data_IF_965643971197
#
_entry.id   IF_965643971197
#
_cell.length_a   1.000
_cell.length_b   1.000
_cell.length_c   1.000
_cell.angle_alpha   90.00
_cell.angle_beta   90.00
_cell.angle_gamma   90.00
#
_symmetry.space_group_name_H-M   'P 1'
#
loop_
_entity.id
_entity.type
_entity.pdbx_description
1 polymer ?
#
# COMPACT_ATOMS: atom_id res chain seq x y z
N UNK A 1 -8.09 9.14 -12.30
CA UNK A 1 -7.39 9.46 -11.34
C UNK A 1 -6.51 8.55 -10.74
N UNK A 2 -7.12 7.48 -10.05
CA UNK A 2 -6.86 6.43 -9.10
C UNK A 2 -5.61 5.25 -9.90
N UNK A 3 -6.56 4.72 -11.36
CA UNK A 3 -5.61 4.72 -12.21
C UNK A 3 -4.39 4.24 -12.23
N UNK A 4 -3.94 5.68 -12.96
CA UNK A 4 -2.49 6.57 -12.77
C UNK A 4 -1.31 5.74 -12.13
N UNK A 5 -2.37 6.48 -10.59
CA UNK A 5 -1.62 6.08 -9.41
C UNK A 5 -1.34 4.77 -9.44
N UNK A 6 -2.31 4.07 -9.21
CA UNK A 6 -1.97 2.36 -8.86
C UNK A 6 -0.69 2.01 -10.22
N UNK A 7 -1.14 1.99 -11.35
CA UNK A 7 -0.12 2.09 -12.31
C UNK A 7 1.39 2.13 -11.79
N UNK A 8 1.41 3.52 -11.16
CA UNK A 8 2.56 3.92 -10.84
C UNK A 8 3.42 3.45 -9.71
N UNK A 9 2.19 2.99 -8.84
CA UNK A 9 2.73 2.23 -7.35
C UNK A 9 3.20 0.62 -7.68
N UNK A 10 2.32 0.20 -8.73
CA UNK A 10 2.37 -1.32 -9.35
C UNK A 10 3.94 -1.26 -9.96
N UNK A 11 4.22 -0.43 -10.45
CA UNK A 11 5.35 -0.16 -11.47
C UNK A 11 7.17 0.22 -10.70
N UNK A 12 6.88 1.15 -9.74
CA UNK A 12 7.84 1.12 -8.57
C UNK A 12 7.97 -0.36 -7.66
N UNK A 13 6.66 -1.00 -7.26
CA UNK A 13 6.73 -2.27 -6.34
C UNK A 13 7.14 -3.54 -7.43
N UNK A 14 6.99 -3.41 -8.42
CA UNK A 14 8.17 -4.26 -10.05
C UNK A 14 9.44 -4.12 -9.85
N UNK A 15 9.81 -2.87 -10.27
CA UNK A 15 11.35 -2.27 -9.94
C UNK A 15 12.00 -2.76 -9.19
N UNK A 16 11.35 -2.57 -7.49
CA UNK A 16 12.12 -2.70 -6.01
C UNK A 16 11.89 -4.43 -6.55
N UNK A 17 11.31 -5.52 -6.72
CA UNK A 17 11.26 -6.60 -6.93
C UNK A 17 12.55 -7.18 -7.87
N UNK A 18 12.42 -6.30 -9.16
CA UNK A 18 13.64 -6.55 -9.68
C UNK A 18 14.83 -6.76 -9.34
N UNK A 19 15.43 -6.01 -8.20
CA UNK A 19 16.36 -5.24 -7.18
C UNK A 19 17.02 -6.22 -6.69
N UNK A 20 15.80 -7.31 -5.72
CA UNK A 20 16.06 -8.46 -5.14
C UNK A 20 15.56 -8.13 -3.94
N UNK A 21 15.34 -6.44 -3.54
CA UNK A 21 14.57 -6.45 -2.12
C UNK A 21 13.39 -7.00 -1.86
N UNK A 22 12.93 -7.49 -0.51
CA UNK A 22 12.01 -8.12 0.09
C UNK A 22 10.72 -7.35 0.00
N UNK A 23 9.97 -7.76 -1.42
CA UNK A 23 8.34 -7.13 -2.27
C UNK A 23 7.82 -6.77 -1.07
N UNK A 24 7.56 -8.19 0.20
CA UNK A 24 6.03 -8.01 1.18
C UNK A 24 6.88 -6.93 2.27
N UNK A 25 7.96 -6.71 2.22
CA UNK A 25 8.50 -4.92 2.97
C UNK A 25 7.79 -4.04 2.19
N UNK A 26 8.17 -4.25 0.56
CA UNK A 26 8.07 -2.90 0.15
C UNK A 26 6.57 -2.59 -0.22
N UNK A 27 5.34 -3.62 -0.76
CA UNK A 27 4.38 -3.63 -0.74
C UNK A 27 3.55 -2.19 -0.26
N UNK A 28 3.88 -2.01 1.28
CA UNK A 28 3.20 -1.36 2.38
C UNK A 28 3.20 -0.32 2.02
N UNK A 29 4.28 -0.04 1.61
CA UNK A 29 4.92 1.65 1.47
C UNK A 29 4.51 2.06 0.45
N UNK A 30 4.69 1.63 -1.27
CA UNK A 30 4.37 1.77 -1.81
C UNK A 30 2.98 2.23 -2.27
N UNK A 31 1.81 1.25 -1.38
CA UNK A 31 0.37 1.25 -1.33
C UNK A 31 0.28 2.70 -0.18
N UNK A 32 0.70 2.77 0.55
CA UNK A 32 0.83 3.99 1.28
C UNK A 32 1.32 5.66 0.64
N UNK A 33 2.21 5.02 0.12
CA UNK A 33 3.02 6.49 -0.50
C UNK A 33 2.04 6.92 -1.77
N UNK A 34 1.07 6.10 -2.24
CA UNK A 34 0.24 6.35 -3.46
C UNK A 34 -1.30 7.13 -2.19
N UNK A 35 -1.51 6.59 -1.53
CA UNK A 35 -2.43 6.94 -0.54
C UNK A 35 -2.49 8.31 0.30
N UNK A 36 -0.88 8.51 0.30
CA UNK A 36 -0.22 9.61 0.80
C UNK A 36 -0.76 11.06 -0.48
N UNK A 37 -0.62 10.73 -1.31
CA UNK A 37 -0.39 11.52 -2.70
C UNK A 37 -1.84 11.56 -3.44
N UNK A 38 -2.86 10.61 -2.92
CA UNK A 38 -4.36 11.14 -3.13
C UNK A 38 -5.13 11.41 -2.16
N UNK A 39 -4.65 11.14 -0.82
CA UNK A 39 -5.78 11.71 0.07
C UNK A 39 -5.30 11.64 1.47
N UNK A 40 -4.06 12.45 2.16
CA UNK A 40 -3.36 12.56 3.18
C UNK A 40 -4.09 11.64 4.37
N UNK A 41 -5.58 12.42 4.71
CA UNK A 41 -6.46 12.02 6.13
C UNK A 41 -6.47 10.56 5.86
N UNK A 42 -6.94 9.68 4.88
CA UNK A 42 -7.04 8.52 4.53
C UNK A 42 -5.77 7.45 4.93
N UNK A 43 -4.44 7.46 4.89
CA UNK A 43 -3.35 7.14 4.96
C UNK A 43 -3.56 5.93 6.40
N UNK A 44 -3.81 6.65 7.57
CA UNK A 44 -4.48 5.55 8.85
C UNK A 44 -5.86 4.33 8.98
N UNK A 45 -6.41 4.93 8.41
CA UNK A 45 -7.66 4.25 8.02
C UNK A 45 -7.27 3.29 6.47
N UNK A 46 -6.25 3.78 5.42
CA UNK A 46 -6.07 2.55 4.47
C UNK A 46 -4.99 1.30 4.94
N UNK A 47 -4.16 2.21 6.12
CA UNK A 47 -3.11 0.96 6.52
C UNK A 47 -3.69 0.09 7.85
N UNK A 48 -4.59 0.48 8.40
CA UNK A 48 -5.47 -0.22 9.19
C UNK A 48 -6.65 -1.50 8.72
N UNK A 49 -7.07 -0.56 7.59
CA UNK A 49 -8.38 -1.28 6.47
C UNK A 49 -7.53 -2.55 5.79
N UNK A 50 -6.32 -2.20 5.38
CA UNK A 50 -5.62 -3.17 4.21
C UNK A 50 -4.76 -4.11 4.97
N UNK A 51 -4.10 -3.49 6.17
CA UNK A 51 -2.65 -4.71 6.85
C UNK A 51 -2.75 -4.86 8.23
N UNK A 52 -4.61 -4.26 8.82
CA UNK A 52 -4.67 -4.78 9.99
C UNK A 52 -5.74 -5.83 9.84
N UNK A 53 -5.78 -6.96 10.13
CA UNK A 53 -6.70 -8.06 10.31
C UNK A 53 -8.06 -7.93 11.05
N UNK A 54 -8.95 -7.41 11.00
CA UNK A 54 -10.17 -7.20 11.98
C UNK A 54 -10.34 -8.34 12.88
N UNK A 55 -9.75 -8.67 13.53
CA UNK A 55 -9.90 -10.33 14.44
C UNK A 55 -10.93 -8.98 15.29
N UNK A 56 -12.49 -9.46 14.92
CA UNK A 56 -13.41 -9.23 15.29
C UNK A 56 -13.50 -10.03 16.45
N UNK A 57 -13.12 -9.81 17.88
CA UNK A 57 -13.91 -10.60 19.46
C UNK A 57 -14.71 -12.02 18.32
N UNK A 58 -13.71 -12.90 18.57
CA UNK A 58 -14.65 -14.29 18.81
C UNK A 58 -16.18 -14.06 20.57
N UNK A 59 -17.43 -13.72 19.74
CA UNK A 59 -18.29 -14.42 20.70
C UNK A 59 -17.92 -15.71 20.53
#
# INVERSE_FOLDING_TARGET
MSVLIALAALGLLMLAAYRGYSVILFAPIAALGAVLLTEPSAVGPAFTGLFMEKKWSVL
#
